data_IF_110271271085
#
_entry.id   IF_110271271085
#
_cell.length_a   1.000
_cell.length_b   1.000
_cell.length_c   1.000
_cell.angle_alpha   90.00
_cell.angle_beta   90.00
_cell.angle_gamma   90.00
#
_symmetry.space_group_name_H-M   'P 1'
#
loop_
_entity.id
_entity.type
_entity.pdbx_description
1 polymer ?
#
# COMPACT_ATOMS: atom_id res chain seq x y z
N UNK A 1 -11.78 23.66 4.12
CA UNK A 1 -11.73 22.59 4.49
C UNK A 1 -12.10 21.38 3.53
N UNK A 2 -12.36 21.40 2.11
CA UNK A 2 -12.87 20.49 1.35
C UNK A 2 -11.51 19.78 0.84
N UNK A 3 -10.52 21.25 0.19
CA UNK A 3 -8.89 20.70 -0.08
C UNK A 3 -8.18 19.61 0.33
N UNK A 4 -8.17 20.34 1.81
CA UNK A 4 -7.04 19.05 2.40
C UNK A 4 -7.41 17.71 2.57
N UNK A 5 -8.95 17.45 2.45
CA UNK A 5 -9.86 16.20 2.54
C UNK A 5 -9.68 15.48 0.83
N UNK A 6 -9.69 16.22 -0.35
CA UNK A 6 -9.23 15.64 -1.21
C UNK A 6 -8.11 15.72 -1.62
N UNK A 7 -6.91 16.03 -1.06
CA UNK A 7 -5.70 16.12 -1.18
C UNK A 7 -5.14 14.44 -0.15
N UNK A 8 -5.93 14.42 0.94
CA UNK A 8 -5.54 13.11 1.75
C UNK A 8 -6.18 12.00 1.20
N UNK A 9 -7.38 12.00 0.14
CA UNK A 9 -7.97 11.33 -0.19
C UNK A 9 -7.12 10.31 -1.66
N UNK A 10 -6.89 11.74 -2.57
CA UNK A 10 -5.66 11.49 -3.49
C UNK A 10 -4.37 10.92 -3.09
N UNK A 11 -3.61 11.52 -1.98
CA UNK A 11 -2.82 10.80 -1.47
C UNK A 11 -2.77 9.22 -1.16
N UNK A 12 -4.29 8.94 -0.75
CA UNK A 12 -4.29 6.94 -0.10
C UNK A 12 -4.06 6.31 -1.41
N UNK A 13 -4.97 7.08 -2.55
CA UNK A 13 -5.32 6.66 -3.76
C UNK A 13 -3.96 5.86 -4.43
N UNK A 14 -2.86 7.10 -4.18
CA UNK A 14 -1.64 6.75 -5.54
C UNK A 14 -0.61 5.81 -3.93
N UNK A 15 -0.55 5.94 -2.78
CA UNK A 15 -0.11 5.04 -2.05
C UNK A 15 -0.52 3.37 -2.24
N UNK A 16 -1.90 3.51 -2.25
CA UNK A 16 -2.58 2.21 -2.75
C UNK A 16 -2.12 1.54 -4.60
N UNK A 17 -2.25 2.47 -5.10
CA UNK A 17 -1.68 1.87 -6.40
C UNK A 17 -0.33 1.58 -6.59
N UNK A 18 0.68 2.44 -6.02
CA UNK A 18 1.94 2.59 -5.96
C UNK A 18 2.22 1.26 -5.40
N UNK A 19 1.86 0.77 -3.88
CA UNK A 19 1.72 -0.45 -3.49
C UNK A 19 1.82 -1.39 -4.50
N UNK A 20 0.09 -1.99 -4.96
CA UNK A 20 0.45 -2.85 -5.91
C UNK A 20 1.38 -2.91 -7.03
N UNK A 21 1.27 -2.01 -7.55
CA UNK A 21 2.53 -1.88 -8.75
C UNK A 21 3.73 -2.11 -8.68
N UNK A 22 4.10 -1.56 -6.90
CA UNK A 22 5.61 -2.18 -6.66
C UNK A 22 5.48 -4.02 -6.18
N UNK A 23 4.23 -4.27 -6.03
CA UNK A 23 4.28 -6.23 -5.42
C UNK A 23 4.16 -6.63 -6.99
N UNK A 24 3.24 -6.23 -7.78
CA UNK A 24 3.51 -6.63 -9.31
C UNK A 24 5.10 -6.71 -9.79
N UNK A 25 5.47 -5.64 -9.57
CA UNK A 25 7.21 -5.51 -10.50
C UNK A 25 8.06 -6.78 -9.59
N UNK A 26 7.81 -6.77 -8.27
CA UNK A 26 8.93 -8.02 -7.64
C UNK A 26 8.45 -8.76 -7.37
N UNK A 27 6.63 -9.26 -8.45
CA UNK A 27 6.18 -10.35 -8.79
C UNK A 27 6.87 -11.39 -9.93
N UNK A 28 7.43 -10.14 -11.15
CA UNK A 28 7.62 -10.57 -12.28
C UNK A 28 8.77 -10.41 -12.34
N UNK A 29 9.69 -9.62 -12.23
CA UNK A 29 11.48 -9.67 -11.46
C UNK A 29 11.79 -11.17 -11.22
N UNK A 30 10.85 -11.95 -9.84
CA UNK A 30 11.16 -12.96 -9.67
C UNK A 30 10.99 -14.19 -10.21
N UNK A 31 10.33 -14.23 -11.34
CA UNK A 31 10.31 -14.63 -12.68
C UNK A 31 10.71 -15.10 -13.44
N UNK A 32 11.53 -13.65 -13.67
CA UNK A 32 12.59 -13.85 -14.79
C UNK A 32 14.07 -14.18 -14.38
N UNK A 33 13.74 -13.84 -12.81
CA UNK A 33 15.57 -14.25 -12.51
C UNK A 33 15.26 -15.15 -11.05
N UNK A 34 15.94 -16.27 -11.55
CA UNK A 34 15.63 -17.06 -10.51
C UNK A 34 16.84 -16.77 -9.13
N UNK A 35 18.48 -16.22 -9.16
CA UNK A 35 19.39 -15.58 -8.79
C UNK A 35 18.74 -14.45 -7.65
N UNK A 36 17.92 -13.69 -8.49
CA UNK A 36 17.53 -12.25 -7.76
C UNK A 36 16.29 -12.80 -6.80
N UNK A 37 15.87 -13.90 -7.23
CA UNK A 37 14.40 -14.16 -6.42
C UNK A 37 14.07 -13.65 -4.83
N UNK A 38 15.45 -14.42 -3.54
CA UNK A 38 15.15 -14.21 -2.66
C UNK A 38 15.08 -12.77 -2.78
N UNK A 39 15.72 -11.93 -3.50
CA UNK A 39 16.17 -10.45 -2.62
C UNK A 39 14.67 -9.63 -2.89
N UNK A 40 13.75 -9.95 -4.06
CA UNK A 40 12.07 -9.04 -4.45
C UNK A 40 11.66 -10.11 -4.13
N UNK A 41 11.90 -11.14 -3.55
CA UNK A 41 10.49 -11.57 -2.36
C UNK A 41 10.39 -11.21 -1.18
N UNK A 42 11.73 -11.04 -1.04
CA UNK A 42 11.97 -9.85 0.86
C UNK A 42 11.19 -8.53 0.51
N UNK A 43 11.30 -7.70 -0.93
CA UNK A 43 10.66 -6.37 -1.18
C UNK A 43 9.55 -6.46 -1.27
N UNK A 44 9.11 -7.55 -1.80
CA UNK A 44 7.68 -7.67 -1.82
C UNK A 44 6.58 -7.78 -0.65
N UNK A 45 7.01 -8.71 0.52
CA UNK A 45 6.72 -8.97 1.70
C UNK A 45 7.04 -7.53 2.70
N UNK A 46 8.20 -6.34 2.57
CA UNK A 46 8.13 -5.10 2.79
C UNK A 46 7.31 -4.54 2.54
N UNK A 47 6.82 -4.27 1.07
CA UNK A 47 5.99 -3.52 0.30
C UNK A 47 4.64 -4.34 1.00
N UNK A 48 3.66 -4.85 1.13
CA UNK A 48 2.99 -6.00 1.87
C UNK A 48 2.61 -5.16 3.21
N UNK A 49 3.59 -5.53 4.23
CA UNK A 49 3.39 -5.32 5.60
C UNK A 49 3.09 -3.82 5.34
N UNK A 50 4.14 -2.79 4.83
CA UNK A 50 4.11 -1.36 4.82
C UNK A 50 2.14 -0.63 3.78
N UNK A 51 1.74 -1.71 3.43
CA UNK A 51 0.51 -1.28 2.63
C UNK A 51 -0.52 -1.90 3.71
N UNK A 52 -0.76 -2.73 4.62
CA UNK A 52 -1.27 -3.45 5.72
C UNK A 52 -1.45 -2.30 6.45
N UNK A 53 -0.59 -2.07 7.42
CA UNK A 53 -0.38 -0.24 8.00
C UNK A 53 -1.05 0.10 7.83
N UNK A 54 -0.28 1.05 6.38
CA UNK A 54 -0.87 1.93 5.42
C UNK A 54 -2.66 2.02 5.65
N UNK A 55 -3.36 0.39 5.38
CA UNK A 55 -4.73 0.66 5.32
C UNK A 55 -4.92 0.60 6.15
N UNK A 56 -4.65 0.21 7.87
CA UNK A 56 -5.42 0.25 9.12
C UNK A 56 -5.50 1.18 9.82
N UNK A 57 -4.53 2.29 9.23
CA UNK A 57 -4.66 3.72 10.01
C UNK A 57 -6.12 4.20 9.10
N UNK A 58 -6.30 3.74 7.49
CA UNK A 58 -7.88 4.56 7.52
C UNK A 58 -8.76 3.62 7.59
N UNK A 59 -8.64 2.56 8.42
CA UNK A 59 -10.09 1.42 8.67
C UNK A 59 -10.01 1.88 10.53
N UNK A 60 -9.47 2.34 10.87
CA UNK A 60 -9.45 2.92 12.55
C UNK A 60 -9.96 4.60 12.07
N UNK A 61 -9.60 5.06 11.63
CA UNK A 61 -10.09 6.81 11.07
C UNK A 61 -11.95 5.91 10.91
N UNK A 62 -12.21 5.41 10.06
CA UNK A 62 -13.43 5.06 9.30
C UNK A 62 -14.21 4.61 10.38
N UNK A 63 -13.51 3.80 11.51
CA UNK A 63 -14.38 3.07 12.70
C UNK A 63 -14.56 3.95 13.85
N UNK A 64 -13.84 5.07 14.05
CA UNK A 64 -13.95 6.08 14.69
C UNK A 64 -15.29 7.47 14.38
N UNK A 65 -14.96 7.59 12.59
CA UNK A 65 -15.89 8.52 12.23
C UNK A 65 -17.29 7.52 11.94
N UNK A 66 -17.86 6.15 12.34
CA UNK A 66 -18.54 5.72 12.19
C UNK A 66 -19.07 5.79 13.99
N UNK A 67 -18.22 5.57 14.79
CA UNK A 67 -19.19 5.50 16.08
C UNK A 67 -19.43 7.07 17.02
N UNK A 68 -18.90 8.51 16.08
CA UNK A 68 -19.26 9.45 16.32
C UNK A 68 -20.67 9.89 15.57
N UNK A 69 -21.10 9.55 14.39
CA UNK A 69 -21.93 9.82 13.69
C UNK A 69 -23.40 9.12 14.00
#
# INVERSE_FOLDING_TARGET
>A
MDLVKEMADAFIILIRVGAVLRIIYCLIRMGASEEESSMYKKRAKNTAIFYIIAECIWQIKELIMNYYS
#
